data_IF_443218179039
#
_entry.id   IF_443218179039
#
_cell.length_a   1.000
_cell.length_b   1.000
_cell.length_c   1.000
_cell.angle_alpha   90.00
_cell.angle_beta   90.00
_cell.angle_gamma   90.00
#
_symmetry.space_group_name_H-M   'P 1'
#
loop_
_entity.id
_entity.type
_entity.pdbx_description
1 polymer ?
#
# COMPACT_ATOMS: atom_id res chain seq x y z
N UNK A 1 7.90 2.76 -4.18
CA UNK A 1 6.51 2.99 -3.93
C UNK A 1 5.79 3.43 -5.31
N UNK A 2 4.51 2.85 -5.37
CA UNK A 2 4.03 2.95 -6.39
C UNK A 2 3.09 4.61 -6.70
N UNK A 3 2.91 4.86 -7.60
CA UNK A 3 2.17 6.53 -7.76
C UNK A 3 0.61 6.33 -7.19
N UNK A 4 0.43 4.74 -7.85
CA UNK A 4 -1.24 4.89 -6.94
C UNK A 4 -1.60 5.11 -5.59
N UNK A 5 -0.96 4.09 -5.35
CA UNK A 5 -1.31 3.87 -3.55
C UNK A 5 -0.61 5.06 -2.92
N UNK A 6 1.07 6.15 -3.56
CA UNK A 6 0.79 7.86 -3.06
C UNK A 6 -0.09 8.28 -2.99
N UNK A 7 -1.37 8.20 -4.38
CA UNK A 7 -2.27 9.07 -4.47
C UNK A 7 -3.92 8.94 -2.90
N UNK A 8 -3.98 7.78 -3.35
CA UNK A 8 -4.69 7.07 -3.03
C UNK A 8 -4.76 6.97 -0.94
N UNK A 9 -3.45 7.50 -0.22
CA UNK A 9 -2.79 7.81 0.57
C UNK A 9 -3.42 9.07 0.96
N UNK A 10 -2.99 9.93 -0.25
CA UNK A 10 -3.64 11.24 -0.57
C UNK A 10 -4.83 11.45 0.04
N UNK A 11 -5.83 10.76 -0.78
CA UNK A 11 -7.31 10.82 -0.88
C UNK A 11 -7.31 11.34 -2.17
N UNK A 12 -6.47 11.49 -3.27
CA UNK A 12 -6.47 11.34 -4.05
C UNK A 12 -7.17 9.90 -5.31
N UNK A 13 -7.85 10.46 -6.79
CA UNK A 13 -8.35 9.72 -7.80
C UNK A 13 -6.89 9.39 -8.44
N UNK A 14 -6.73 8.16 -8.34
CA UNK A 14 -5.46 7.75 -9.01
C UNK A 14 -5.71 7.93 -10.72
N UNK A 15 -6.37 7.58 -11.01
CA UNK A 15 -7.30 7.90 -12.11
C UNK A 15 -7.57 9.05 -12.75
N UNK A 16 -7.52 10.25 -12.10
CA UNK A 16 -7.88 11.56 -12.64
C UNK A 16 -6.66 12.67 -12.27
N UNK A 17 -5.44 11.85 -11.98
CA UNK A 17 -4.49 12.73 -11.82
C UNK A 17 -4.09 13.47 -13.15
N UNK A 18 -3.32 14.48 -13.24
CA UNK A 18 -2.73 15.17 -14.39
C UNK A 18 -1.21 14.80 -14.54
N UNK A 19 -0.79 14.84 -16.06
CA UNK A 19 0.99 14.62 -15.66
C UNK A 19 1.78 15.49 -14.43
N UNK A 20 1.43 16.12 -14.13
CA UNK A 20 2.13 17.35 -13.64
C UNK A 20 2.09 16.90 -11.86
N UNK A 21 1.10 15.99 -11.67
CA UNK A 21 0.83 15.45 -10.30
C UNK A 21 1.60 14.29 -10.18
N UNK A 22 1.24 13.49 -11.14
CA UNK A 22 1.74 12.28 -11.32
C UNK A 22 3.93 12.03 -11.43
N UNK A 23 3.93 13.19 -12.25
CA UNK A 23 5.46 13.70 -11.78
C UNK A 23 5.74 14.10 -10.72
N UNK A 24 5.74 15.19 -10.10
CA UNK A 24 5.40 15.46 -8.57
C UNK A 24 5.24 14.45 -7.48
N UNK A 25 4.42 13.63 -7.88
CA UNK A 25 4.07 12.24 -6.28
C UNK A 25 5.49 11.34 -6.81
N UNK A 26 6.18 11.52 -8.05
CA UNK A 26 7.35 10.52 -7.96
C UNK A 26 8.98 10.70 -7.89
N UNK A 27 8.65 12.21 -7.87
CA UNK A 27 9.76 13.06 -7.26
C UNK A 27 9.87 13.00 -5.61
N UNK A 28 8.66 13.39 -5.49
CA UNK A 28 8.42 13.04 -3.76
C UNK A 28 8.55 12.05 -3.30
N UNK A 29 7.64 11.14 -3.83
CA UNK A 29 8.44 9.53 -3.02
C UNK A 29 9.53 9.15 -3.44
N UNK A 30 10.77 9.52 -4.02
CA UNK A 30 11.96 9.05 -4.57
C UNK A 30 12.65 9.85 -2.90
N UNK A 31 12.28 10.39 -1.98
CA UNK A 31 12.81 11.07 -1.08
C UNK A 31 12.80 10.39 0.09
N UNK A 32 13.73 9.17 0.61
CA UNK A 32 14.03 7.77 1.22
C UNK A 32 12.97 7.98 2.46
N UNK A 33 13.21 9.12 3.29
CA UNK A 33 12.22 9.05 4.46
C UNK A 33 10.48 9.16 4.22
N UNK A 34 10.52 9.69 3.12
CA UNK A 34 9.18 9.54 2.93
C UNK A 34 8.70 8.62 2.25
N UNK A 35 9.37 7.97 1.31
CA UNK A 35 9.56 6.66 0.59
C UNK A 35 9.28 5.70 2.15
N UNK A 36 9.81 5.53 3.02
CA UNK A 36 9.54 4.43 4.06
C UNK A 36 8.64 4.77 4.61
N UNK A 37 8.06 5.88 5.02
CA UNK A 37 6.73 6.36 5.85
C UNK A 37 5.72 6.08 4.79
N UNK A 38 5.58 6.10 3.72
CA UNK A 38 4.82 5.44 2.99
C UNK A 38 4.57 4.25 2.76
N UNK A 39 5.81 3.26 2.49
CA UNK A 39 5.91 2.37 2.47
C UNK A 39 5.20 1.53 4.21
N UNK A 40 5.67 1.99 5.05
CA UNK A 40 4.96 1.66 6.24
C UNK A 40 3.01 2.17 6.40
N UNK A 41 2.99 2.80 5.91
CA UNK A 41 1.17 2.94 6.08
C UNK A 41 1.01 2.68 4.99
N UNK A 42 1.31 2.14 3.95
CA UNK A 42 0.30 1.36 2.74
C UNK A 42 0.67 -0.11 3.31
N UNK A 43 1.45 -0.83 3.71
CA UNK A 43 1.77 -2.46 4.51
C UNK A 43 0.49 -2.30 5.64
N UNK A 44 0.33 -1.69 6.54
CA UNK A 44 -0.28 -1.12 7.96
C UNK A 44 -1.73 -1.28 7.07
N UNK A 45 -2.10 -0.32 6.23
CA UNK A 45 -3.49 -0.32 5.76
C UNK A 45 -3.81 -1.77 4.88
N UNK A 46 -3.09 -2.41 4.60
CA UNK A 46 -3.12 -3.68 3.80
C UNK A 46 -3.26 -4.42 5.08
N UNK A 47 -2.57 -4.89 5.81
CA UNK A 47 -3.15 -5.33 7.35
C UNK A 47 -4.15 -5.20 7.89
N UNK A 48 -4.94 -4.01 8.27
CA UNK A 48 -5.86 -3.77 8.78
C UNK A 48 -7.18 -4.05 7.89
N UNK A 49 -6.85 -4.00 6.92
CA UNK A 49 -7.82 -4.21 5.59
C UNK A 49 -8.42 -5.77 5.89
N UNK A 50 -7.49 -6.78 5.88
CA UNK A 50 -7.59 -7.83 6.21
C UNK A 50 -7.91 -8.68 6.96
N UNK A 51 -7.15 -8.11 8.35
CA UNK A 51 -7.18 -8.12 9.67
C UNK A 51 -7.54 -7.10 10.56
N UNK A 52 -8.30 -6.71 10.55
CA UNK A 52 -9.18 -5.45 11.07
C UNK A 52 -8.86 -5.23 13.10
N UNK A 53 -8.61 -6.44 14.20
CA UNK A 53 -8.16 -6.34 14.56
C UNK A 53 -6.88 -6.85 15.56
N UNK A 54 -5.96 -6.95 14.62
CA UNK A 54 -4.71 -8.12 14.73
C UNK A 54 -3.68 -6.48 15.37
N UNK A 55 -2.90 -7.30 16.15
CA UNK A 55 -1.92 -6.29 16.97
C UNK A 55 -0.73 -6.31 15.78
N UNK A 56 -0.49 -5.62 14.89
CA UNK A 56 0.67 -4.76 14.21
C UNK A 56 1.81 -5.04 14.52
N UNK A 57 1.77 -5.11 16.30
CA UNK A 57 3.63 -5.09 16.50
C UNK A 57 3.98 -7.20 16.65
N UNK A 58 3.42 -7.58 16.36
CA UNK A 58 3.46 -9.13 16.43
C UNK A 58 2.27 -10.07 15.60
N UNK A 59 2.62 -9.93 14.01
CA UNK A 59 1.94 -10.33 13.28
C UNK A 59 2.61 -11.62 12.86
N UNK A 60 1.27 -12.77 12.56
CA UNK A 60 1.84 -14.18 12.20
C UNK A 60 2.44 -14.37 10.94
N UNK A 61 3.32 -15.10 10.28
CA UNK A 61 3.44 -15.43 9.52
C UNK A 61 2.74 -15.64 8.09
N UNK A 62 1.48 -15.80 8.39
CA UNK A 62 0.52 -15.94 7.56
C UNK A 62 -0.18 -14.40 6.91
N UNK A 63 -0.03 -13.36 8.04
CA UNK A 63 -0.37 -12.40 7.65
C UNK A 63 0.50 -11.62 7.22
N UNK A 64 2.10 -11.81 7.43
CA UNK A 64 2.96 -11.40 6.52
C UNK A 64 2.84 -11.44 4.81
N UNK A 65 2.63 -13.07 4.74
CA UNK A 65 2.74 -13.52 3.34
C UNK A 65 1.52 -12.84 2.61
N UNK A 66 0.44 -12.66 3.73
CA UNK A 66 -0.41 -11.95 3.04
C UNK A 66 -0.27 -10.19 2.47
N UNK A 67 0.19 -9.80 3.33
CA UNK A 67 0.29 -8.40 3.44
C UNK A 67 1.71 -8.05 2.10
N UNK A 68 2.28 -8.84 2.45
CA UNK A 68 3.29 -9.20 1.14
C UNK A 68 2.87 -9.16 -0.62
N UNK A 69 1.89 -9.99 0.04
CA UNK A 69 1.40 -10.43 -1.32
C UNK A 69 0.52 -9.16 -2.09
N UNK A 70 -0.11 -8.92 -1.13
CA UNK A 70 -1.28 -7.40 -2.32
C UNK A 70 -0.25 -6.24 -1.92
N UNK A 71 1.29 -6.06 -1.53
CA UNK A 71 1.60 -5.00 -1.33
C UNK A 71 1.79 -4.29 -2.81
N UNK A 72 1.94 -5.20 -3.98
CA UNK A 72 1.38 -4.83 -5.49
C UNK A 72 0.75 -4.61 -6.04
N UNK A 73 -0.23 -5.35 -5.49
CA UNK A 73 -1.58 -5.99 -6.19
C UNK A 73 -2.95 -5.16 -5.69
N UNK A 74 -2.72 -4.78 -4.29
CA UNK A 74 -3.92 -3.65 -3.63
C UNK A 74 -4.71 -5.32 -3.29
N UNK A 75 -6.27 -4.32 -2.69
CA UNK A 75 -7.26 -5.50 -2.59
C UNK A 75 -8.36 -5.62 -3.79
N UNK A 76 -7.36 -5.44 -4.82
CA UNK A 76 -8.25 -5.62 -6.30
C UNK A 76 -8.49 -7.32 -6.39
N UNK A 77 -8.00 -8.37 -5.67
CA UNK A 77 -8.39 -9.53 -6.27
C UNK A 77 -8.84 -10.42 -4.12
N UNK A 78 -9.70 -10.90 -4.48
CA UNK A 78 -10.24 -11.38 -3.47
C UNK A 78 -8.61 -12.21 -2.66
N UNK A 79 -9.14 -12.38 -1.37
CA UNK A 79 -8.35 -13.42 -0.41
C UNK A 79 -7.96 -14.69 -0.76
N UNK A 80 -8.86 -15.57 -1.36
CA UNK A 80 -8.60 -16.49 -1.83
C UNK A 80 -8.02 -16.82 -3.14
N UNK A 81 -7.82 -16.18 -3.53
CA UNK A 81 -7.02 -16.02 -5.03
C UNK A 81 -5.43 -16.09 -4.79
N UNK A 82 -4.89 -15.80 -3.25
CA UNK A 82 -3.33 -15.81 -3.11
C UNK A 82 -2.89 -16.97 -2.29
N UNK A 83 -3.95 -17.50 -2.24
CA UNK A 83 -3.51 -19.43 -1.14
C UNK A 83 -3.70 -20.57 -2.36
N UNK A 84 -3.53 -20.43 -3.62
CA UNK A 84 -3.41 -21.17 -4.81
C UNK A 84 -1.56 -21.49 -4.71
#
# INVERSE_FOLDING_TARGET
>A
MQIRVVAEIFKNNPVELSDTEAIHISIYSNKDNLNLTMVARHLYELIIYDYPSTDTFNLTDEQFILAGSRYNRSIERSQSDLYQ
#
